data_IF_024046667289
#
_entry.id   IF_024046667289
#
_cell.length_a   1.000
_cell.length_b   1.000
_cell.length_c   1.000
_cell.angle_alpha   90.00
_cell.angle_beta   90.00
_cell.angle_gamma   90.00
#
_symmetry.space_group_name_H-M   'P 1'
#
loop_
_entity.id
_entity.type
_entity.pdbx_description
1 polymer ?
#
# COMPACT_ATOMS: atom_id res chain seq x y z
N UNK A 1 28.48 12.98 63.00
CA UNK A 1 29.01 11.67 63.00
C UNK A 1 27.37 11.32 62.46
N UNK A 2 27.39 10.73 61.47
CA UNK A 2 26.09 9.63 61.12
C UNK A 2 24.25 9.78 61.41
N UNK A 3 23.88 9.25 60.48
CA UNK A 3 23.94 9.35 58.75
C UNK A 3 22.25 9.26 58.53
N UNK A 4 21.92 10.64 57.47
CA UNK A 4 20.62 9.80 56.94
C UNK A 4 20.31 8.73 56.48
N UNK A 5 19.48 8.18 56.96
CA UNK A 5 19.04 6.78 56.14
C UNK A 5 18.63 7.46 54.42
N UNK A 6 19.55 6.86 53.94
CA UNK A 6 19.14 6.70 52.06
C UNK A 6 19.27 5.55 51.89
N UNK A 7 18.01 5.62 50.70
CA UNK A 7 18.39 3.69 50.07
C UNK A 7 17.38 2.58 50.50
N UNK A 8 16.83 2.28 50.01
CA UNK A 8 16.81 1.50 48.20
C UNK A 8 15.32 1.01 48.06
N UNK A 9 14.90 1.81 47.31
CA UNK A 9 14.20 1.40 45.96
C UNK A 9 15.09 1.13 44.90
N UNK A 10 15.84 -0.33 45.14
CA UNK A 10 16.00 -0.90 44.11
C UNK A 10 14.93 -1.39 43.04
N UNK A 11 14.53 -0.39 42.17
CA UNK A 11 13.49 -1.01 40.95
C UNK A 11 14.44 -1.86 40.24
N UNK A 12 13.82 -3.35 40.25
CA UNK A 12 14.47 -4.28 39.56
C UNK A 12 14.45 -4.00 38.44
N UNK A 13 16.11 -3.67 37.71
CA UNK A 13 15.86 -3.44 36.63
C UNK A 13 15.89 -4.56 35.37
N UNK A 14 15.18 -4.97 35.00
CA UNK A 14 14.77 -6.12 34.20
C UNK A 14 15.67 -6.10 33.53
N UNK A 15 16.50 -7.24 33.23
CA UNK A 15 17.41 -7.20 32.32
C UNK A 15 16.85 -7.08 30.87
N UNK A 16 16.64 -6.22 30.05
CA UNK A 16 16.42 -6.25 28.63
C UNK A 16 17.25 -6.87 28.17
N UNK A 17 17.26 -8.01 27.13
CA UNK A 17 17.78 -8.91 26.22
C UNK A 17 18.65 -8.08 25.34
N UNK A 18 18.55 -6.70 25.13
CA UNK A 18 19.17 -5.72 24.31
C UNK A 18 20.13 -4.65 24.35
N UNK A 19 21.43 -4.95 24.39
CA UNK A 19 22.43 -3.95 24.10
C UNK A 19 22.26 -2.50 23.60
N UNK A 20 21.43 -1.92 24.48
CA UNK A 20 20.96 -0.81 23.83
C UNK A 20 22.25 0.77 23.64
N UNK A 21 22.01 0.89 22.69
CA UNK A 21 23.10 2.27 22.36
C UNK A 21 22.37 3.05 23.24
N UNK A 22 22.82 4.47 23.07
CA UNK A 22 21.91 5.71 23.85
C UNK A 22 21.06 6.64 22.85
N UNK A 23 20.04 6.52 22.93
CA UNK A 23 19.41 7.38 21.70
C UNK A 23 19.99 8.97 21.36
N UNK A 24 19.78 9.40 20.28
CA UNK A 24 20.68 10.13 19.42
C UNK A 24 19.21 11.47 19.45
N UNK A 25 17.79 11.16 19.48
CA UNK A 25 17.22 12.70 19.39
C UNK A 25 16.01 11.80 20.49
N UNK A 26 15.13 13.11 20.52
CA UNK A 26 13.86 12.62 21.65
C UNK A 26 12.85 11.55 21.06
N UNK A 27 12.97 11.07 19.61
CA UNK A 27 12.12 10.11 18.46
C UNK A 27 12.28 8.57 19.38
N UNK A 28 13.99 8.72 19.17
CA UNK A 28 14.57 7.28 19.50
C UNK A 28 14.29 6.71 21.04
N UNK A 29 14.50 7.53 21.87
CA UNK A 29 14.64 7.60 23.43
C UNK A 29 12.77 7.56 23.53
N UNK A 30 11.67 7.84 23.00
CA UNK A 30 10.20 7.55 23.00
C UNK A 30 10.46 6.05 22.54
N UNK A 31 10.93 5.64 21.36
CA UNK A 31 11.05 4.71 21.13
C UNK A 31 11.53 3.24 21.53
N UNK A 32 12.61 3.34 22.32
CA UNK A 32 13.39 2.53 23.19
C UNK A 32 12.66 2.46 24.57
N UNK A 33 12.23 3.20 24.82
CA UNK A 33 11.20 3.84 26.68
C UNK A 33 9.63 2.65 26.00
N UNK A 34 9.04 3.15 25.10
CA UNK A 34 8.28 2.36 24.65
C UNK A 34 8.00 1.12 24.72
N UNK A 35 8.96 0.38 23.81
CA UNK A 35 9.72 -1.20 23.91
C UNK A 35 9.91 -1.74 24.99
N UNK A 36 10.87 -0.80 25.77
CA UNK A 36 11.49 -1.36 27.09
C UNK A 36 10.55 -1.66 28.05
N UNK A 37 9.55 -1.01 27.97
CA UNK A 37 8.48 -0.61 28.93
C UNK A 37 7.62 -1.73 29.43
N UNK A 38 7.99 -2.66 28.42
CA UNK A 38 6.72 -4.21 28.54
C UNK A 38 7.93 -5.48 28.36
N UNK A 39 7.15 -6.10 29.24
CA UNK A 39 7.48 -7.49 28.92
C UNK A 39 7.78 -8.63 27.83
N UNK A 40 6.79 -8.23 26.86
CA UNK A 40 6.33 -8.87 25.90
C UNK A 40 6.80 -7.21 24.82
N UNK A 41 7.88 -6.81 24.03
CA UNK A 41 7.87 -6.03 22.93
C UNK A 41 7.87 -6.28 21.46
N UNK A 42 7.44 -7.75 21.46
CA UNK A 42 6.84 -8.21 20.19
C UNK A 42 5.58 -8.37 19.98
N UNK A 43 4.79 -8.38 20.80
CA UNK A 43 3.14 -8.08 20.64
C UNK A 43 3.15 -6.68 20.70
N UNK A 44 3.74 -5.64 21.33
CA UNK A 44 3.81 -4.69 21.14
C UNK A 44 3.74 -4.11 19.87
N UNK A 45 5.21 -4.68 19.36
CA UNK A 45 5.04 -4.34 18.15
C UNK A 45 4.37 -4.32 17.43
N UNK A 46 3.87 -5.67 17.22
CA UNK A 46 3.03 -6.42 16.44
C UNK A 46 1.16 -5.40 16.31
N UNK A 47 1.18 -5.03 17.48
CA UNK A 47 0.27 -3.90 17.36
C UNK A 47 0.11 -2.81 16.70
N UNK A 48 1.24 -2.23 17.31
CA UNK A 48 2.05 -0.88 16.98
C UNK A 48 2.27 -0.74 15.30
N UNK A 49 2.55 -2.01 14.80
CA UNK A 49 2.13 -1.93 13.23
C UNK A 49 1.27 -2.52 12.98
N UNK A 50 -0.28 -3.11 13.03
CA UNK A 50 -1.19 -3.50 12.83
C UNK A 50 -2.23 -1.41 12.99
N UNK A 51 -1.90 -0.76 14.11
CA UNK A 51 -2.19 0.38 14.05
C UNK A 51 -1.90 1.15 13.25
N UNK A 52 -0.55 0.83 12.81
CA UNK A 52 -0.07 2.30 12.29
C UNK A 52 -0.28 1.85 10.80
N UNK A 53 -0.45 0.40 10.08
CA UNK A 53 -1.15 -0.45 9.18
C UNK A 53 -2.83 0.46 8.80
N UNK A 54 -3.43 0.53 9.89
CA UNK A 54 -5.22 1.02 9.73
C UNK A 54 -4.76 2.14 9.51
N UNK A 55 -4.48 3.20 10.20
CA UNK A 55 -3.92 4.49 10.16
C UNK A 55 -3.61 5.12 9.19
N UNK A 56 -3.25 4.31 8.33
CA UNK A 56 -1.90 5.23 6.64
C UNK A 56 -3.45 4.35 5.78
N UNK A 57 -3.57 3.08 5.97
CA UNK A 57 -4.34 2.65 5.17
C UNK A 57 -6.18 3.39 4.81
N UNK A 58 -6.44 3.57 6.14
CA UNK A 58 -7.69 4.38 6.14
C UNK A 58 -7.67 5.60 6.26
N UNK A 59 -6.58 5.95 6.33
CA UNK A 59 -5.98 7.42 6.18
C UNK A 59 -5.97 7.64 4.58
N UNK A 60 -5.47 7.77 4.29
CA UNK A 60 -5.26 7.04 2.65
C UNK A 60 -6.90 7.08 1.46
N UNK A 61 -7.69 5.97 2.18
CA UNK A 61 -8.97 5.94 1.78
C UNK A 61 -10.39 7.05 2.07
N UNK A 62 -9.95 7.25 3.05
CA UNK A 62 -11.20 8.21 3.75
C UNK A 62 -11.47 10.16 2.85
N UNK A 63 -9.75 10.31 2.16
CA UNK A 63 -10.23 11.21 1.35
C UNK A 63 -11.09 11.09 -0.06
N UNK A 64 -10.85 9.83 -0.42
CA UNK A 64 -11.72 9.16 -1.46
C UNK A 64 -13.22 9.12 -1.56
N UNK A 65 -13.51 8.60 -0.20
CA UNK A 65 -14.41 8.62 0.34
C UNK A 65 -15.23 9.59 0.18
N UNK A 66 -14.80 10.79 0.90
CA UNK A 66 -15.49 12.53 0.82
C UNK A 66 -15.70 12.31 -0.61
N UNK A 67 -14.75 12.36 -1.28
CA UNK A 67 -14.59 13.35 -2.89
C UNK A 67 -15.68 12.45 -3.31
N UNK A 68 -16.33 11.00 -3.32
CA UNK A 68 -17.43 10.33 -3.48
C UNK A 68 -18.66 10.89 -3.25
N UNK A 69 -19.15 11.84 -2.28
CA UNK A 69 -20.35 12.48 -1.84
C UNK A 69 -20.12 13.69 -2.27
N UNK A 70 -19.28 14.39 -2.67
CA UNK A 70 -19.56 15.83 -3.16
C UNK A 70 -19.35 15.70 -4.99
N UNK A 71 -20.21 16.61 -5.51
CA UNK A 71 -20.25 15.97 -7.02
C UNK A 71 -19.49 16.69 -7.60
N UNK A 72 -18.25 18.04 -7.25
CA UNK A 72 -17.61 18.35 -7.97
C UNK A 72 -16.72 17.23 -8.30
N UNK A 73 -16.08 16.31 -7.47
CA UNK A 73 -15.24 15.40 -7.92
C UNK A 73 -15.83 14.74 -8.96
N UNK A 74 -16.88 13.86 -9.27
CA UNK A 74 -17.29 13.20 -10.35
C UNK A 74 -16.63 13.74 -11.56
N UNK A 75 -16.11 14.71 -11.92
CA UNK A 75 -15.88 14.99 -12.94
C UNK A 75 -14.56 14.36 -13.65
N UNK A 76 -13.35 13.34 -12.04
CA UNK A 76 -12.14 13.08 -11.83
C UNK A 76 -12.44 11.50 -11.83
N UNK A 77 -13.65 11.19 -11.88
CA UNK A 77 -14.20 9.56 -11.65
C UNK A 77 -13.69 8.69 -12.95
N UNK A 78 -13.20 7.79 -12.98
CA UNK A 78 -12.66 6.94 -14.15
C UNK A 78 -13.93 6.13 -14.82
N UNK A 79 -14.60 5.28 -13.63
CA UNK A 79 -15.99 4.86 -14.32
C UNK A 79 -17.75 5.60 -13.44
N UNK A 80 -17.73 6.82 -13.77
CA UNK A 80 -18.59 7.48 -13.35
C UNK A 80 -20.38 6.72 -13.66
N UNK A 81 -20.19 6.46 -14.59
CA UNK A 81 -21.64 5.27 -14.55
C UNK A 81 -21.77 3.97 -13.30
N UNK A 82 -20.82 3.83 -12.68
CA UNK A 82 -20.70 2.47 -11.33
C UNK A 82 -20.65 3.38 -10.16
N UNK A 83 -21.75 4.05 -9.21
CA UNK A 83 -21.81 4.43 -8.17
C UNK A 83 -21.26 3.26 -7.04
N UNK A 84 -21.08 4.09 -6.03
CA UNK A 84 -19.89 3.60 -4.90
C UNK A 84 -20.78 3.70 -4.33
N UNK A 85 -22.16 2.42 -3.64
CA UNK A 85 -22.93 2.81 -2.70
C UNK A 85 -23.04 2.43 -1.43
N UNK A 86 -24.06 2.68 0.22
CA UNK A 86 -23.61 2.61 1.01
C UNK A 86 -23.01 0.92 1.71
N UNK A 87 -23.77 0.01 1.04
CA UNK A 87 -23.87 -1.17 0.81
C UNK A 87 -22.67 -2.17 0.72
N UNK A 88 -21.46 -1.02 -0.52
CA UNK A 88 -20.83 -1.52 -0.99
C UNK A 88 -19.61 -1.44 -0.53
N UNK A 89 -19.28 -0.13 0.17
CA UNK A 89 -18.97 0.11 1.32
C UNK A 89 -18.98 -0.65 2.51
N UNK A 90 -19.98 -0.82 2.94
CA UNK A 90 -20.00 -1.96 4.27
C UNK A 90 -19.59 -3.36 3.85
N UNK A 91 -20.26 -3.79 2.93
CA UNK A 91 -19.57 -5.16 2.22
C UNK A 91 -17.89 -5.03 2.30
N UNK A 92 -17.06 -4.28 1.54
CA UNK A 92 -16.06 -4.06 1.65
C UNK A 92 -15.46 -3.83 2.68
N UNK A 93 -15.57 -2.95 3.40
CA UNK A 93 -15.11 -2.87 5.18
C UNK A 93 -15.00 -3.86 6.00
N UNK A 94 -16.53 -4.26 5.97
CA UNK A 94 -16.13 -6.05 6.33
C UNK A 94 -15.36 -7.16 6.64
N UNK A 95 -15.03 -7.02 5.13
CA UNK A 95 -14.26 -7.96 4.08
C UNK A 95 -12.82 -7.64 4.83
N UNK A 96 -12.12 -6.37 4.57
CA UNK A 96 -10.98 -5.75 4.45
C UNK A 96 -10.48 -6.40 6.35
N UNK A 97 -11.41 -5.50 7.18
CA UNK A 97 -11.18 -5.66 8.36
C UNK A 97 -10.91 -7.29 8.91
N UNK A 98 -11.68 -8.24 8.10
CA UNK A 98 -11.33 -9.12 9.04
C UNK A 98 -10.31 -10.17 8.25
N UNK A 99 -9.52 -9.52 6.80
CA UNK A 99 -8.75 -9.86 6.39
C UNK A 99 -7.20 -9.05 7.26
N UNK A 100 -7.29 -7.88 7.53
CA UNK A 100 -5.88 -7.32 7.85
C UNK A 100 -6.06 -7.99 9.57
N UNK A 101 -7.39 -8.33 10.24
CA UNK A 101 -7.00 -9.16 11.84
C UNK A 101 -6.57 -10.33 11.45
N UNK A 102 -7.09 -11.46 10.66
CA UNK A 102 -7.06 -12.77 10.76
C UNK A 102 -6.05 -13.37 9.79
N UNK A 103 -5.93 -12.34 8.94
CA UNK A 103 -4.70 -12.79 7.83
C UNK A 103 -3.33 -12.13 8.05
N UNK A 104 -3.57 -10.30 8.52
CA UNK A 104 -2.47 -9.57 8.40
C UNK A 104 -1.74 -9.61 10.07
N UNK A 105 -2.75 -9.50 10.80
CA UNK A 105 -2.51 -9.50 11.76
C UNK A 105 -1.71 -10.53 12.58
N UNK A 106 -2.11 -12.24 12.42
CA UNK A 106 -0.48 -13.14 12.55
C UNK A 106 0.57 -12.78 11.93
N UNK A 107 0.82 -12.58 10.54
CA UNK A 107 1.75 -11.74 10.08
C UNK A 107 2.34 -10.90 11.01
N UNK A 108 2.08 -10.00 11.17
CA UNK A 108 2.43 -9.14 12.34
C UNK A 108 2.88 -9.54 13.66
N UNK A 109 2.29 -10.81 14.11
CA UNK A 109 3.42 -11.46 15.23
C UNK A 109 3.90 -11.76 15.27
N UNK A 110 3.75 -12.98 14.37
CA UNK A 110 4.88 -13.67 13.79
C UNK A 110 6.28 -12.52 13.35
N UNK A 111 6.33 -11.27 12.66
CA UNK A 111 7.21 -10.82 12.51
C UNK A 111 8.52 -10.17 13.09
N UNK A 112 8.31 -9.50 14.45
CA UNK A 112 9.15 -9.35 15.15
C UNK A 112 9.85 -10.66 15.31
N UNK A 113 9.78 -11.85 16.13
CA UNK A 113 11.23 -12.94 15.80
C UNK A 113 11.74 -13.32 14.90
N UNK A 114 11.13 -13.32 13.58
CA UNK A 114 11.49 -13.48 11.92
C UNK A 114 12.43 -12.09 12.22
N UNK A 115 12.43 -11.00 11.98
CA UNK A 115 12.94 -9.90 11.95
C UNK A 115 14.38 -9.75 12.85
N UNK A 116 14.32 -10.42 13.98
CA UNK A 116 15.48 -10.58 15.21
C UNK A 116 16.12 -11.65 14.45
N UNK A 117 15.66 -12.68 14.29
CA UNK A 117 16.43 -14.36 13.81
C UNK A 117 17.54 -13.75 12.51
N UNK A 118 16.72 -13.24 11.45
CA UNK A 118 17.29 -12.52 10.26
C UNK A 118 18.47 -11.41 10.13
N UNK A 119 18.46 -10.75 11.64
CA UNK A 119 19.41 -9.29 12.06
C UNK A 119 19.23 -8.16 12.00
N UNK A 120 17.56 -8.29 11.56
CA UNK A 120 17.26 -6.76 11.60
C UNK A 120 17.45 -5.67 13.05
N UNK A 121 17.63 -4.28 12.54
CA UNK A 121 17.47 -4.01 13.66
C UNK A 121 15.80 -3.03 14.56
N UNK A 122 16.03 -3.02 16.06
CA UNK A 122 14.85 -2.80 16.61
C UNK A 122 14.99 -1.61 17.70
N UNK A 123 15.83 -1.50 18.47
CA UNK A 123 15.85 -0.45 18.95
C UNK A 123 17.53 0.03 19.38
N UNK A 124 18.37 -0.27 18.45
CA UNK A 124 19.40 0.28 17.67
C UNK A 124 18.88 1.99 17.47
N UNK A 125 19.80 2.94 17.24
CA UNK A 125 19.72 3.95 16.58
C UNK A 125 19.13 3.98 15.11
N UNK A 126 18.04 4.74 15.01
CA UNK A 126 17.19 5.42 13.61
C UNK A 126 18.15 5.59 12.46
N UNK A 127 18.12 4.63 11.22
CA UNK A 127 18.79 4.66 10.07
C UNK A 127 18.75 6.30 9.27
N UNK A 128 19.76 6.99 8.79
CA UNK A 128 19.96 7.92 8.03
C UNK A 128 18.73 8.21 7.32
N UNK A 129 17.95 8.90 7.33
CA UNK A 129 16.65 9.67 6.85
C UNK A 129 16.80 8.89 4.83
N UNK A 130 18.01 9.01 4.41
CA UNK A 130 18.63 9.06 2.53
C UNK A 130 18.57 7.43 3.01
N UNK A 131 19.03 6.51 4.07
CA UNK A 131 19.29 5.15 3.81
C UNK A 131 17.56 4.42 3.69
N UNK A 132 16.45 5.29 4.95
CA UNK A 132 15.12 4.92 4.66
C UNK A 132 14.53 5.22 3.15
N UNK A 133 14.83 6.38 2.83
CA UNK A 133 13.94 6.74 1.70
C UNK A 133 14.51 5.34 0.92
N UNK A 134 15.83 5.28 -0.07
CA UNK A 134 16.84 4.69 -0.49
C UNK A 134 16.39 2.86 -0.61
N UNK A 135 16.18 2.76 0.84
CA UNK A 135 15.61 1.36 1.48
C UNK A 135 14.30 1.21 0.59
N UNK A 136 13.26 2.05 1.25
CA UNK A 136 12.05 2.12 0.45
C UNK A 136 11.62 1.80 -0.79
N UNK A 137 12.70 3.10 -1.60
CA UNK A 137 12.93 2.69 -3.35
C UNK A 137 13.11 1.11 -3.76
N UNK A 138 13.94 0.83 -3.16
CA UNK A 138 14.25 -0.33 -3.68
C UNK A 138 13.24 -1.59 -3.25
N UNK A 139 12.88 -1.29 -2.16
CA UNK A 139 11.56 -2.70 -1.77
C UNK A 139 10.42 -2.34 -2.64
N UNK A 140 10.26 -0.93 -3.22
CA UNK A 140 9.13 -1.22 -4.45
C UNK A 140 9.49 -1.54 -5.43
N UNK A 141 10.85 -1.33 -5.94
CA UNK A 141 11.17 -2.02 -7.37
C UNK A 141 10.92 -3.54 -7.56
N UNK A 142 10.95 -3.86 -5.76
CA UNK A 142 11.85 -5.34 -5.80
C UNK A 142 10.20 -6.09 -5.52
N UNK A 143 9.24 -5.25 -5.46
CA UNK A 143 7.90 -5.71 -4.88
C UNK A 143 7.18 -5.59 -6.00
N UNK A 144 6.88 -4.40 -6.61
CA UNK A 144 6.42 -4.06 -8.34
C UNK A 144 6.34 -5.24 -8.72
N UNK A 145 8.18 -5.93 -9.16
CA UNK A 145 8.52 -7.38 -9.98
C UNK A 145 7.63 -8.31 -9.67
N UNK A 146 8.22 -8.68 -8.45
CA UNK A 146 7.25 -9.63 -8.03
C UNK A 146 6.16 -10.18 -7.34
N UNK A 147 5.29 -8.78 -7.19
CA UNK A 147 3.63 -8.44 -7.91
C UNK A 147 3.67 -8.68 -9.48
N UNK A 148 3.97 -8.06 -10.09
CA UNK A 148 3.33 -8.26 -11.56
C UNK A 148 3.46 -9.61 -12.08
N UNK A 149 4.71 -10.37 -11.56
CA UNK A 149 4.72 -12.38 -12.07
C UNK A 149 3.65 -13.03 -11.26
N UNK A 150 3.65 -12.86 -10.04
CA UNK A 150 2.66 -13.47 -9.37
C UNK A 150 1.35 -13.05 -9.56
N UNK A 151 0.92 -12.08 -10.03
CA UNK A 151 -0.59 -11.23 -10.46
C UNK A 151 -0.58 -11.89 -11.99
N UNK A 152 -0.37 -11.99 -12.46
CA UNK A 152 0.00 -12.53 -13.90
C UNK A 152 -0.27 -13.91 -13.67
N UNK A 153 0.06 -15.17 -12.60
CA UNK A 153 0.06 -15.71 -12.69
C UNK A 153 -1.32 -16.53 -12.07
N UNK A 154 -1.64 -15.26 -11.24
CA UNK A 154 -3.16 -15.63 -10.66
C UNK A 154 -4.07 -15.39 -11.67
N UNK A 155 -3.76 -14.48 -12.49
CA UNK A 155 -5.26 -14.67 -13.37
C UNK A 155 -5.01 -15.76 -14.49
N UNK A 156 -4.35 -16.73 -14.48
CA UNK A 156 -4.50 -18.48 -14.85
C UNK A 156 -5.91 -18.65 -14.46
N UNK A 157 -6.38 -19.66 -15.31
CA UNK A 157 -8.10 -19.75 -15.22
C UNK A 157 -8.19 -20.33 -14.18
N UNK A 158 -7.75 -21.45 -13.25
CA UNK A 158 -7.95 -22.24 -11.76
C UNK A 158 -7.75 -21.06 -10.70
N UNK A 159 -6.40 -20.52 -10.88
CA UNK A 159 -6.28 -19.23 -9.47
C UNK A 159 -7.06 -18.20 -9.99
N UNK A 160 -7.17 -17.86 -10.79
CA UNK A 160 -8.30 -16.81 -11.00
C UNK A 160 -10.11 -17.18 -10.43
N UNK A 161 -10.14 -17.95 -11.10
CA UNK A 161 -11.58 -18.70 -10.19
C UNK A 161 -11.96 -19.21 -9.12
N UNK A 162 -10.64 -19.33 -8.31
CA UNK A 162 -10.75 -19.93 -6.67
C UNK A 162 -10.21 -18.82 -5.86
N UNK A 163 -9.06 -17.63 -6.60
CA UNK A 163 -8.63 -17.33 -5.55
C UNK A 163 -8.94 -15.73 -5.73
N UNK A 164 -8.55 -15.36 -7.14
CA UNK A 164 -8.45 -13.93 -7.87
C UNK A 164 -9.43 -13.06 -7.98
N UNK A 165 -11.01 -14.27 -8.09
CA UNK A 165 -11.61 -13.03 -8.67
C UNK A 165 -12.49 -12.79 -7.34
N UNK A 166 -12.02 -12.92 -6.44
CA UNK A 166 -12.60 -11.99 -4.62
C UNK A 166 -12.24 -10.64 -5.36
N UNK A 167 -10.83 -10.33 -6.10
CA UNK A 167 -10.35 -9.47 -5.77
C UNK A 167 -10.92 -8.29 -6.98
N UNK A 168 -11.23 -9.00 -7.85
CA UNK A 168 -11.94 -8.49 -8.96
C UNK A 168 -13.44 -8.60 -8.96
N UNK A 169 -13.79 -8.40 -7.42
CA UNK A 169 -15.75 -8.47 -7.77
C UNK A 169 -16.37 -6.90 -8.23
N UNK A 170 -15.29 -6.00 -8.00
CA UNK A 170 -15.51 -4.55 -8.54
C UNK A 170 -15.01 -4.53 -9.47
N UNK A 171 -15.63 -4.81 -10.58
CA UNK A 171 -14.90 -4.10 -12.03
C UNK A 171 -15.15 -2.47 -11.45
N UNK A 172 -15.51 -1.57 -11.05
CA UNK A 172 -14.92 -0.40 -11.01
C UNK A 172 -14.64 -0.52 -9.30
N UNK A 173 -13.41 -0.49 -9.01
CA UNK A 173 -12.43 -0.27 -7.83
C UNK A 173 -12.65 1.47 -7.33
N UNK A 174 -13.19 1.40 -5.56
CA UNK A 174 -12.96 2.42 -4.87
C UNK A 174 -12.17 2.12 -3.89
N UNK A 175 -11.28 3.11 -3.55
CA UNK A 175 -10.07 2.76 -2.20
C UNK A 175 -10.13 1.50 -1.34
N UNK A 176 -11.07 1.34 -0.88
CA UNK A 176 -11.09 0.34 0.20
C UNK A 176 -11.30 -1.35 -0.23
N UNK A 177 -11.39 -1.26 -1.72
CA UNK A 177 -11.40 -2.52 -2.15
C UNK A 177 -10.04 -3.28 -2.79
N UNK A 178 -9.09 -2.28 -2.67
CA UNK A 178 -8.01 -2.33 -2.80
C UNK A 178 -7.03 -3.59 -1.63
N UNK A 179 -7.53 -3.74 -0.48
CA UNK A 179 -7.32 -5.29 0.49
C UNK A 179 -9.01 -6.19 0.36
N UNK A 180 -9.82 -5.66 -0.06
CA UNK A 180 -10.58 -6.52 -0.67
C UNK A 180 -9.97 -7.96 -1.22
N UNK A 181 -9.73 -8.97 -0.72
CA UNK A 181 -9.04 -10.30 -1.52
C UNK A 181 -9.39 -11.59 -0.78
N UNK A 182 -9.41 -12.64 -1.26
CA UNK A 182 -9.37 -14.03 -0.65
C UNK A 182 -7.91 -13.93 -0.16
N UNK A 183 -7.69 -14.69 1.30
CA UNK A 183 -6.79 -14.78 2.26
C UNK A 183 -5.71 -15.21 1.26
N UNK A 184 -5.82 -16.10 0.67
CA UNK A 184 -4.61 -16.99 0.25
C UNK A 184 -3.76 -15.85 -1.04
N UNK A 185 -4.60 -15.36 -1.57
CA UNK A 185 -4.11 -14.04 -2.18
C UNK A 185 -3.04 -13.21 -1.39
N UNK A 186 -3.86 -12.56 -0.24
CA UNK A 186 -3.41 -12.08 0.49
C UNK A 186 -1.94 -12.55 1.41
N UNK A 187 -2.02 -13.81 1.44
CA UNK A 187 -0.80 -14.13 1.76
C UNK A 187 0.47 -14.36 0.46
N UNK A 188 0.27 -15.05 -0.23
CA UNK A 188 0.90 -15.05 -1.72
C UNK A 188 1.62 -13.53 -2.27
N UNK A 189 0.42 -12.66 -2.72
CA UNK A 189 1.02 -11.16 -2.50
C UNK A 189 1.78 -10.85 -1.70
N UNK A 190 1.53 -10.77 -0.41
CA UNK A 190 1.62 -10.19 0.67
C UNK A 190 3.34 -10.79 1.23
N UNK A 191 3.83 -12.17 0.84
CA UNK A 191 5.16 -12.13 0.86
C UNK A 191 6.10 -11.07 0.03
N UNK A 192 5.77 -10.81 -1.28
CA UNK A 192 6.55 -9.59 -2.09
C UNK A 192 6.94 -8.94 -1.16
N UNK A 193 6.11 -8.03 0.27
CA UNK A 193 6.42 -6.69 0.82
C UNK A 193 7.95 -7.20 1.44
N UNK A 194 7.86 -8.37 2.08
CA UNK A 194 9.36 -9.28 2.82
C UNK A 194 10.02 -9.20 1.85
N UNK A 195 10.51 -9.48 0.11
CA UNK A 195 11.48 -10.08 -0.41
C UNK A 195 12.78 -8.67 -0.25
N UNK A 196 12.29 -7.39 -0.52
CA UNK A 196 13.25 -6.50 -0.76
C UNK A 196 14.13 -6.51 0.68
N UNK A 197 13.67 -6.20 1.87
CA UNK A 197 14.03 -6.18 3.50
C UNK A 197 15.16 -7.41 3.26
N UNK A 198 14.66 -8.22 3.03
CA UNK A 198 15.51 -9.53 3.11
C UNK A 198 16.86 -9.21 2.42
N UNK A 199 16.39 -9.03 1.03
CA UNK A 199 17.57 -8.71 0.49
C UNK A 199 19.04 -7.84 0.28
N UNK A 200 18.16 -6.50 1.54
CA UNK A 200 19.00 -5.47 2.10
C UNK A 200 19.79 -5.84 2.82
N UNK A 201 19.24 -7.09 3.69
CA UNK A 201 19.96 -7.70 4.88
C UNK A 201 20.89 -8.73 4.14
N UNK A 202 20.73 -9.36 3.05
CA UNK A 202 21.35 -10.21 2.24
C UNK A 202 22.87 -9.71 1.70
N UNK A 203 22.76 -8.12 1.62
CA UNK A 203 23.61 -7.73 0.66
C UNK A 203 24.03 -6.67 1.96
N UNK A 204 24.08 -6.76 2.87
CA UNK A 204 24.78 -6.51 3.90
C UNK A 204 23.80 -5.14 4.40
N UNK A 205 22.81 -4.78 4.05
CA UNK A 205 22.59 -3.10 4.51
C UNK A 205 21.98 -3.68 5.75
N UNK A 206 22.10 -2.72 6.77
CA UNK A 206 20.97 -2.02 8.10
C UNK A 206 20.07 -2.18 7.92
N UNK A 207 18.90 -3.18 8.26
CA UNK A 207 17.51 -2.81 8.54
C UNK A 207 16.40 -2.48 9.58
N UNK A 208 16.70 -1.04 9.73
CA UNK A 208 15.45 -1.53 10.80
C UNK A 208 14.11 -1.38 10.81
N UNK A 209 13.45 -1.85 12.28
CA UNK A 209 11.78 -2.19 11.89
C UNK A 209 11.16 -0.49 11.42
N UNK A 210 11.54 0.70 12.01
CA UNK A 210 11.46 1.70 11.58
C UNK A 210 11.47 2.23 10.16
N UNK A 211 12.07 1.27 9.09
CA UNK A 211 12.03 1.23 7.33
C UNK A 211 11.01 0.07 7.04
N UNK A 212 10.63 -0.60 7.85
CA UNK A 212 9.56 -1.19 8.15
C UNK A 212 8.00 -0.65 7.74
N UNK A 213 8.20 -0.23 8.77
CA UNK A 213 6.58 1.01 9.09
C UNK A 213 6.75 1.97 8.26
N UNK A 214 8.10 2.88 7.66
CA UNK A 214 8.18 3.49 6.24
C UNK A 214 7.61 3.02 4.81
N UNK A 215 7.86 1.59 5.25
CA UNK A 215 7.57 0.78 4.06
C UNK A 215 6.45 0.12 3.40
N UNK A 216 5.51 0.08 4.72
CA UNK A 216 3.93 -0.08 5.02
C UNK A 216 3.22 1.08 4.33
N UNK A 217 3.67 2.05 4.85
CA UNK A 217 3.21 3.41 4.51
C UNK A 217 2.97 3.46 2.92
N UNK A 218 4.55 3.50 2.58
CA UNK A 218 4.43 3.88 1.16
C UNK A 218 3.60 2.52 0.06
N UNK A 219 3.38 1.29 0.94
CA UNK A 219 2.92 0.53 0.18
C UNK A 219 1.39 0.79 -0.09
N UNK A 220 0.81 0.98 1.28
CA UNK A 220 -0.52 1.32 1.37
C UNK A 220 -0.79 2.28 0.59
N UNK A 221 -0.05 3.53 0.76
CA UNK A 221 -0.62 4.64 0.02
C UNK A 221 -0.23 4.69 -1.29
N UNK A 222 0.64 3.84 -2.38
CA UNK A 222 0.59 3.80 -3.70
C UNK A 222 -0.78 2.27 -4.05
N UNK A 223 -0.99 1.57 -2.88
CA UNK A 223 -1.93 0.49 -3.64
C UNK A 223 -3.36 1.28 -3.53
N UNK A 224 -4.01 1.90 -2.24
CA UNK A 224 -5.00 2.82 -2.38
C UNK A 224 -5.33 3.68 -2.95
N UNK A 225 -4.68 4.03 -3.50
CA UNK A 225 -3.89 5.27 -4.57
C UNK A 225 -4.11 4.75 -5.97
N UNK A 226 -4.06 3.66 -6.40
CA UNK A 226 -4.65 2.47 -7.52
C UNK A 226 -5.67 1.87 -7.97
N UNK A 227 -6.18 1.95 -6.58
CA UNK A 227 -7.55 1.21 -6.47
C UNK A 227 -8.32 2.81 -6.34
N UNK A 228 -7.98 3.97 -6.30
CA UNK A 228 -9.03 4.87 -5.87
C UNK A 228 -10.06 5.24 -6.75
N UNK A 229 -10.40 4.49 -8.02
CA UNK A 229 -11.11 5.23 -9.09
C UNK A 229 -11.51 6.30 -9.56
N UNK A 230 -10.24 7.27 -9.32
CA UNK A 230 -10.27 8.95 -9.69
C UNK A 230 -8.64 9.04 -10.65
N UNK A 231 -9.00 9.50 -11.27
CA UNK A 231 -7.73 10.43 -11.95
C UNK A 231 -7.34 11.51 -12.19
N UNK A 232 -6.84 12.64 -10.99
CA UNK A 232 -6.51 14.01 -10.97
C UNK A 232 -5.27 14.20 -12.52
N UNK A 233 -5.54 15.56 -12.17
CA UNK A 233 -4.36 16.13 -12.92
C UNK A 233 -3.23 16.38 -12.30
N UNK A 234 -2.78 16.06 -11.25
CA UNK A 234 -1.56 15.55 -10.98
C UNK A 234 -1.35 14.14 -10.39
N UNK A 235 -2.38 13.46 -10.45
CA UNK A 235 -1.82 11.80 -10.61
C UNK A 235 -0.77 11.56 -10.92
N UNK A 236 0.49 10.75 -10.48
CA UNK A 236 2.00 10.56 -10.28
C UNK A 236 2.13 9.49 -11.83
N UNK A 237 0.86 9.19 -12.71
CA UNK A 237 1.34 8.65 -13.88
C UNK A 237 0.96 9.79 -15.01
N UNK A 238 0.75 10.81 -14.33
CA UNK A 238 1.31 12.19 -15.22
C UNK A 238 2.64 12.77 -15.28
N UNK A 239 3.19 12.35 -13.81
CA UNK A 239 4.42 13.07 -13.44
C UNK A 239 5.26 11.93 -13.63
N UNK A 240 5.60 10.95 -13.60
CA UNK A 240 6.41 9.97 -13.10
C UNK A 240 6.48 9.16 -14.57
N UNK A 241 7.22 8.68 -15.41
CA UNK A 241 7.16 8.05 -16.53
C UNK A 241 6.99 6.60 -16.25
N UNK A 242 6.29 5.18 -16.81
CA UNK A 242 5.69 4.61 -16.73
C UNK A 242 4.92 3.87 -15.50
N UNK A 243 4.44 5.17 -14.67
CA UNK A 243 3.51 4.68 -13.60
C UNK A 243 2.31 4.67 -14.17
N UNK A 244 1.87 3.30 -13.78
CA UNK A 244 0.74 2.94 -13.96
C UNK A 244 -0.47 3.44 -14.01
N UNK A 245 -0.60 3.89 -12.23
CA UNK A 245 -1.64 4.73 -11.82
C UNK A 245 -3.15 4.39 -12.11
N UNK A 246 -3.94 5.05 -10.98
CA UNK A 246 -5.96 4.43 -11.23
C UNK A 246 -6.19 4.22 -12.13
N UNK A 247 -5.85 4.97 -13.40
CA UNK A 247 -6.66 4.65 -14.69
C UNK A 247 -6.38 3.19 -15.31
N UNK A 248 -4.86 2.65 -15.09
CA UNK A 248 -4.19 1.62 -15.34
C UNK A 248 -4.89 0.49 -14.97
N UNK A 249 -5.24 0.46 -13.26
CA UNK A 249 -5.45 -0.58 -13.21
C UNK A 249 -7.06 -0.73 -12.81
N UNK A 250 -7.69 0.10 -13.37
CA UNK A 250 -9.13 0.41 -13.07
C UNK A 250 -9.65 -0.71 -14.63
N UNK A 251 -9.04 0.00 -15.51
CA UNK A 251 -8.98 -0.92 -16.64
C UNK A 251 -8.88 -2.20 -16.45
N UNK A 252 -7.69 -2.78 -15.60
CA UNK A 252 -7.56 -4.09 -15.09
C UNK A 252 -8.87 -4.86 -14.81
N UNK A 253 -9.31 -4.59 -13.52
CA UNK A 253 -10.60 -4.53 -12.91
C UNK A 253 -11.42 -4.55 -13.98
N UNK A 254 -11.83 -3.85 -14.77
CA UNK A 254 -12.58 -3.85 -16.03
C UNK A 254 -12.40 -4.96 -17.55
N UNK A 255 -11.63 -5.18 -17.67
CA UNK A 255 -11.40 -6.11 -18.63
C UNK A 255 -10.64 -7.55 -18.06
N UNK A 256 -10.58 -7.03 -17.09
CA UNK A 256 -9.92 -9.14 -16.25
C UNK A 256 -8.47 -9.67 -16.87
N UNK A 257 -8.09 -8.43 -17.48
CA UNK A 257 -6.92 -9.32 -18.43
C UNK A 257 -5.89 -8.23 -18.72
N UNK A 258 -4.63 -8.06 -18.71
CA UNK A 258 -3.23 -7.39 -18.82
C UNK A 258 -3.38 -6.48 -17.76
N UNK A 259 -2.21 -5.47 -17.40
CA UNK A 259 -2.50 -4.45 -16.81
C UNK A 259 -1.80 -5.45 -15.45
N UNK A 260 -0.74 -6.14 -15.63
CA UNK A 260 -0.57 -6.88 -14.24
C UNK A 260 0.51 -5.86 -13.73
N UNK A 261 1.21 -5.24 -13.82
CA UNK A 261 1.99 -4.16 -12.80
C UNK A 261 1.13 -3.58 -11.51
N UNK A 262 1.64 -3.64 -10.41
CA UNK A 262 1.00 -2.57 -9.66
C UNK A 262 1.36 -1.28 -9.47
N UNK A 263 2.53 -0.90 -9.78
CA UNK A 263 3.16 0.62 -9.71
C UNK A 263 3.52 0.58 -11.33
N UNK A 264 4.83 0.43 -11.32
CA UNK A 264 5.51 0.60 -12.85
C UNK A 264 4.70 -0.55 -13.91
N UNK A 265 4.53 0.63 -15.11
CA UNK A 265 4.19 -0.54 -16.28
C UNK A 265 5.20 -0.85 -17.29
N UNK A 266 6.93 -1.19 -16.54
CA UNK A 266 7.96 -1.56 -17.25
C UNK A 266 7.99 -3.17 -17.90
N UNK A 267 7.39 -3.83 -16.75
CA UNK A 267 7.13 -5.25 -17.15
C UNK A 267 5.82 -5.77 -17.77
N UNK A 268 4.58 -4.52 -17.73
CA UNK A 268 3.23 -4.63 -18.90
C UNK A 268 4.10 -4.33 -20.33
N UNK A 269 4.79 -3.55 -20.80
CA UNK A 269 5.78 -3.16 -21.71
C UNK A 269 6.42 -4.28 -22.10
N UNK A 270 7.50 -4.85 -21.26
CA UNK A 270 8.20 -5.73 -21.43
C UNK A 270 7.81 -6.82 -22.40
N UNK A 271 6.24 -7.70 -21.72
CA UNK A 271 5.26 -8.74 -21.95
C UNK A 271 4.45 -8.25 -23.12
N UNK A 272 4.13 -7.48 -23.08
CA UNK A 272 2.78 -6.55 -23.86
C UNK A 272 1.70 -6.88 -23.50
N UNK A 273 1.72 -6.80 -21.91
CA UNK A 273 0.36 -6.92 -21.26
C UNK A 273 -0.60 -5.67 -21.16
N UNK A 274 -0.01 -4.51 -21.60
CA UNK A 274 -0.61 -3.21 -21.48
C UNK A 274 -1.11 -3.17 -22.99
N UNK A 275 -1.16 -4.14 -23.98
CA UNK A 275 -1.60 -3.20 -25.59
C UNK A 275 -3.27 -3.12 -25.47
N UNK A 276 -3.94 -3.88 -25.01
CA UNK A 276 -5.49 -3.62 -24.99
C UNK A 276 -5.94 -2.64 -24.08
N UNK A 277 -5.04 -1.86 -23.01
CA UNK A 277 -5.09 -1.24 -21.94
C UNK A 277 -4.64 0.39 -23.24
N UNK A 278 -3.43 0.34 -23.98
CA UNK A 278 -3.06 1.37 -24.98
C UNK A 278 -4.31 2.04 -26.16
N UNK A 279 -5.03 0.05 -26.56
CA UNK A 279 -5.71 0.69 -27.59
C UNK A 279 -7.19 1.32 -27.01
N UNK A 280 -7.58 0.84 -26.01
CA UNK A 280 -8.70 1.48 -24.91
C UNK A 280 -8.94 3.02 -24.99
N UNK A 281 -7.80 3.12 -24.63
CA UNK A 281 -7.37 4.96 -24.30
C UNK A 281 -7.06 5.41 -25.46
N UNK A 282 -6.55 4.62 -26.67
CA UNK A 282 -6.71 5.52 -27.94
C UNK A 282 -8.14 5.94 -28.18
N UNK A 283 -8.87 4.68 -28.54
CA UNK A 283 -10.21 4.74 -28.67
C UNK A 283 -11.02 6.12 -27.94
N UNK A 284 -10.84 5.71 -26.39
CA UNK A 284 -11.61 7.15 -25.54
C UNK A 284 -11.23 8.47 -25.97
N UNK A 285 -9.67 8.74 -26.57
CA UNK A 285 -9.40 9.62 -26.38
C UNK A 285 -10.19 10.28 -27.93
N UNK A 286 -10.60 9.36 -28.97
CA UNK A 286 -10.89 9.74 -30.33
C UNK A 286 -12.37 10.23 -30.36
N UNK A 287 -12.84 9.41 -29.18
CA UNK A 287 -14.36 9.67 -29.15
C UNK A 287 -14.80 10.96 -28.23
N UNK A 288 -13.88 11.21 -27.19
CA UNK A 288 -13.98 12.57 -26.47
C UNK A 288 -13.50 13.41 -27.90
N UNK A 289 -12.35 13.40 -28.64
CA UNK A 289 -12.31 14.84 -29.76
C UNK A 289 -13.04 14.91 -30.41
N UNK A 290 -14.00 13.70 -31.07
CA UNK A 290 -15.09 13.94 -31.91
C UNK A 290 -16.57 14.54 -31.43
N UNK A 291 -16.91 14.42 -30.06
CA UNK A 291 -17.44 14.60 -29.00
C UNK A 291 -17.47 16.24 -29.07
N UNK A 292 -16.03 16.29 -28.59
CA UNK A 292 -15.89 18.16 -28.47
C UNK A 292 -15.68 19.17 -29.90
N UNK A 293 -15.52 18.08 -31.21
CA UNK A 293 -15.27 18.82 -32.09
C UNK A 293 -17.10 19.14 -32.88
N UNK A 294 -17.43 18.19 -32.24
CA UNK A 294 -19.57 17.98 -32.56
C UNK A 294 -19.94 19.26 -31.47
N UNK A 295 -19.98 19.61 -30.44
CA UNK A 295 -20.20 20.50 -29.65
C UNK A 295 -19.73 21.90 -30.10
N UNK A 296 -18.42 22.22 -30.47
CA UNK A 296 -17.72 23.21 -31.38
C UNK A 296 -18.94 23.79 -32.34
N UNK A 297 -18.87 23.07 -33.19
CA UNK A 297 -19.42 23.08 -34.26
C UNK A 297 -20.57 23.36 -34.12
N UNK A 298 -21.53 22.51 -33.17
CA UNK A 298 -22.91 22.89 -32.77
C UNK A 298 -23.06 24.70 -32.24
N UNK A 299 -21.89 25.07 -31.57
CA UNK A 299 -22.18 26.11 -30.54
C UNK A 299 -21.55 27.56 -31.76
N UNK A 300 -20.65 27.19 -32.64
CA UNK A 300 -20.42 28.10 -34.01
C UNK A 300 -21.77 28.16 -34.64
N UNK A 301 -22.70 27.25 -34.90
CA UNK A 301 -24.43 27.65 -35.67
C UNK A 301 -24.78 28.35 -35.01
N UNK A 302 -24.58 28.07 -34.11
CA UNK A 302 -25.83 29.33 -33.03
C UNK A 302 -25.53 30.75 -32.87
N UNK A 303 -23.96 31.14 -33.17
CA UNK A 303 -23.44 32.59 -33.16
C UNK A 303 -23.49 33.01 -34.40
N UNK A 304 -23.80 31.95 -35.63
CA UNK A 304 -23.66 32.58 -36.71
C UNK A 304 -25.27 32.69 -37.52
N UNK A 305 -26.35 32.64 -36.62
CA UNK A 305 -27.74 32.69 -36.27
C UNK A 305 -28.44 34.10 -35.98
#
# INVERSE_FOLDING_TARGET
>A
MFNATGSGAAAAAAHHPYNLQPPSNAFEAYWQHYFTSTSHPGLLLAVTLLAWHEIVFFGRFFPYYIMDKIPYFRKYKIQDTKPNTPELYWKCLVSVIKSQLFVQGPMMLLFHPTAIALGMKFLDPFPRWQTLVLSCLFCLVVEDTYHYFVHRLMHRPELYKYVHKVHHEFSAPFGITAEHAHPVEVLVLGQGFFIGPVLLLACGVDVHVITIAAWIALRLLETVDVHAGYDFPWSFHKIIPFYGGAEFHDYHHMAFVGNYSSTFRHWDILFGTDKKFNEWKAKSKAVKAKAAAATSAAASRIKSE
#
